data_IF_687170469802
#
_entry.id   IF_687170469802
#
_cell.length_a   1.000
_cell.length_b   1.000
_cell.length_c   1.000
_cell.angle_alpha   90.00
_cell.angle_beta   90.00
_cell.angle_gamma   90.00
#
_symmetry.space_group_name_H-M   'P 1'
#
loop_
_entity.id
_entity.type
_entity.pdbx_description
1 polymer ?
#
# COMPACT_ATOMS: atom_id res chain seq x y z
N UNK A 1 5.13 10.07 8.22
CA UNK A 1 6.64 10.76 8.69
C UNK A 1 7.04 11.14 9.61
N UNK A 2 8.69 10.39 10.13
CA UNK A 2 9.28 10.73 11.28
C UNK A 2 10.06 11.99 11.27
N UNK A 3 9.66 13.21 11.21
CA UNK A 3 10.44 14.51 11.44
C UNK A 3 10.83 14.45 13.05
N UNK A 4 11.69 15.15 13.52
CA UNK A 4 12.46 15.14 14.73
C UNK A 4 12.28 16.44 15.71
N UNK A 5 11.35 17.00 14.93
CA UNK A 5 11.14 18.23 15.68
C UNK A 5 9.13 18.76 15.64
N UNK A 6 8.52 17.47 15.51
CA UNK A 6 7.13 18.03 15.49
C UNK A 6 6.41 16.44 16.50
N UNK A 7 6.51 16.30 17.60
CA UNK A 7 5.70 15.12 18.16
C UNK A 7 4.66 16.03 18.05
N UNK A 8 3.42 15.77 17.35
CA UNK A 8 2.14 15.86 17.57
C UNK A 8 1.25 14.43 18.13
N UNK A 9 1.81 14.21 19.14
CA UNK A 9 1.07 12.50 19.81
C UNK A 9 -0.56 13.11 19.88
N UNK A 10 -0.77 12.78 18.84
CA UNK A 10 -2.83 12.44 18.36
C UNK A 10 -2.73 11.20 19.06
N UNK A 11 -4.13 10.87 19.55
CA UNK A 11 -4.58 9.93 20.21
C UNK A 11 -4.47 8.43 19.61
N UNK A 12 -4.69 8.66 17.96
CA UNK A 12 -4.07 7.91 17.15
C UNK A 12 -2.71 7.58 16.57
N UNK A 13 -1.78 7.89 17.52
CA UNK A 13 -0.55 7.30 17.52
C UNK A 13 -0.22 6.59 18.75
N UNK A 14 -1.59 6.01 19.69
CA UNK A 14 -1.65 5.10 20.59
C UNK A 14 -2.01 3.49 19.90
N UNK A 15 -2.33 3.54 18.54
CA UNK A 15 -2.24 2.17 17.84
C UNK A 15 -1.10 2.06 16.85
N UNK A 16 -0.65 0.24 17.62
CA UNK A 16 0.44 0.10 16.96
C UNK A 16 0.78 -0.13 15.32
N UNK A 17 -1.00 -0.54 14.87
CA UNK A 17 -0.95 -0.69 13.67
C UNK A 17 -0.61 0.95 12.46
N UNK A 18 -0.98 2.35 13.44
CA UNK A 18 -0.84 3.40 12.84
C UNK A 18 0.59 3.46 13.26
N UNK A 19 1.22 3.57 14.29
CA UNK A 19 2.66 3.93 14.48
C UNK A 19 3.56 2.72 13.28
N UNK A 20 3.29 1.27 13.22
CA UNK A 20 3.80 0.79 11.71
C UNK A 20 3.74 1.37 10.50
N UNK A 21 2.65 1.72 10.15
CA UNK A 21 2.39 2.46 8.97
C UNK A 21 3.35 3.65 8.37
N UNK A 22 3.52 4.92 9.53
CA UNK A 22 3.92 6.18 9.67
C UNK A 22 5.40 5.60 9.61
N UNK A 23 5.82 4.42 10.45
CA UNK A 23 6.95 4.43 10.12
C UNK A 23 7.66 3.52 8.98
N UNK A 24 6.57 2.72 7.85
CA UNK A 24 6.81 1.91 7.00
C UNK A 24 7.40 2.97 5.68
N UNK A 25 6.25 4.62 5.94
CA UNK A 25 6.89 5.66 4.90
C UNK A 25 8.19 5.87 5.00
N UNK A 26 8.93 5.38 5.98
CA UNK A 26 10.36 5.89 5.88
C UNK A 26 11.25 4.97 4.06
N UNK A 27 10.51 4.01 3.98
CA UNK A 27 10.77 3.52 2.56
C UNK A 27 9.85 4.06 1.81
N UNK A 28 8.50 4.15 1.69
CA UNK A 28 7.41 3.98 0.71
C UNK A 28 6.84 5.43 1.28
N UNK A 29 7.19 6.76 0.54
CA UNK A 29 6.51 7.38 0.50
C UNK A 29 7.58 8.79 0.65
N UNK A 30 8.92 8.11 1.76
CA UNK A 30 10.15 9.11 1.70
C UNK A 30 11.23 8.75 1.00
N UNK A 31 11.15 7.41 0.74
CA UNK A 31 12.34 7.20 0.78
C UNK A 31 12.23 6.54 -1.43
N UNK A 32 11.11 5.81 -1.53
CA UNK A 32 10.33 5.78 -2.96
C UNK A 32 9.34 6.78 -2.69
N UNK A 33 9.31 7.73 -3.59
CA UNK A 33 8.05 8.83 -3.53
C UNK A 33 7.66 8.43 -5.12
N UNK A 34 6.01 8.65 -5.18
CA UNK A 34 4.79 8.68 -6.34
C UNK A 34 5.64 9.57 -7.27
N UNK A 35 5.47 9.06 -8.71
CA UNK A 35 5.87 9.90 -9.61
C UNK A 35 4.45 10.82 -9.63
N UNK A 36 3.28 10.69 -9.37
CA UNK A 36 1.88 11.14 -9.51
C UNK A 36 1.21 11.00 -8.46
N UNK A 37 -0.08 11.63 -8.37
CA UNK A 37 -0.82 11.26 -7.15
C UNK A 37 -1.80 10.10 -7.63
N UNK A 38 -1.83 9.81 -9.18
CA UNK A 38 -2.36 8.71 -9.68
C UNK A 38 -1.89 7.77 -8.84
N UNK A 39 -0.35 7.41 -8.48
CA UNK A 39 0.35 6.17 -7.82
C UNK A 39 0.24 6.12 -6.81
N UNK A 40 -0.28 6.93 -5.79
CA UNK A 40 -0.95 6.98 -4.20
C UNK A 40 -0.75 5.60 -3.81
N UNK A 41 -1.22 4.74 -4.18
CA UNK A 41 -1.54 3.31 -4.21
C UNK A 41 -0.21 2.72 -3.91
N UNK A 42 0.98 3.33 -4.19
CA UNK A 42 2.34 2.46 -4.19
C UNK A 42 3.21 3.35 -2.66
N UNK A 43 2.72 4.29 -2.16
CA UNK A 43 2.46 5.09 -1.00
C UNK A 43 1.72 3.74 -0.11
N UNK A 44 0.72 4.21 -0.17
CA UNK A 44 -0.10 3.80 1.13
C UNK A 44 -0.62 2.26 1.48
N UNK A 45 -0.92 1.80 0.08
CA UNK A 45 -0.73 0.59 0.20
C UNK A 45 0.25 -0.39 0.62
N UNK A 46 1.68 0.11 0.05
CA UNK A 46 2.57 -0.51 0.23
C UNK A 46 2.74 -0.76 1.69
N UNK A 47 2.43 0.74 2.48
CA UNK A 47 2.93 0.82 3.86
C UNK A 47 2.13 0.05 4.30
N UNK A 48 0.28 0.17 4.03
CA UNK A 48 -0.41 -0.55 5.09
C UNK A 48 -0.11 -2.21 4.96
N UNK A 49 -0.09 -2.82 3.52
CA UNK A 49 0.52 -4.24 3.54
C UNK A 49 1.82 -4.54 4.56
N UNK A 50 3.01 -3.66 4.66
CA UNK A 50 4.01 -3.84 5.44
C UNK A 50 3.76 -4.06 6.64
N UNK A 51 2.97 -3.38 6.97
CA UNK A 51 2.60 -2.73 8.71
C UNK A 51 1.83 -4.22 9.04
N UNK A 52 1.27 -4.43 8.47
CA UNK A 52 0.40 -5.73 8.22
C UNK A 52 1.32 -6.78 8.91
N UNK A 53 2.02 -7.15 7.83
CA UNK A 53 3.40 -8.29 7.99
C UNK A 53 3.90 -7.94 8.65
N UNK A 54 4.50 -6.73 9.34
CA UNK A 54 5.42 -6.55 10.20
C UNK A 54 4.89 -7.22 11.82
N UNK A 55 3.69 -6.62 11.83
CA UNK A 55 2.93 -6.92 13.12
C UNK A 55 2.77 -8.18 12.79
N UNK A 56 2.01 -8.94 12.31
CA UNK A 56 1.81 -10.33 11.90
C UNK A 56 2.87 -11.58 12.22
N UNK A 57 4.18 -10.68 12.19
CA UNK A 57 5.28 -11.37 12.64
C UNK A 57 6.11 -11.30 13.69
N UNK A 58 5.31 -10.40 14.41
CA UNK A 58 6.08 -9.73 15.69
C UNK A 58 4.92 -10.54 16.84
N UNK A 59 3.68 -10.46 16.39
CA UNK A 59 2.79 -11.41 17.15
C UNK A 59 1.75 -11.89 16.36
N UNK A 60 1.75 -13.01 15.32
CA UNK A 60 1.07 -13.74 14.74
C UNK A 60 -0.30 -13.80 15.43
N UNK A 61 -0.58 -13.79 16.94
CA UNK A 61 -2.02 -14.17 17.68
C UNK A 61 -2.74 -12.46 17.28
N UNK A 62 -2.19 -11.78 16.36
CA UNK A 62 -3.03 -10.48 15.90
C UNK A 62 -3.02 -10.30 14.55
N UNK A 63 -2.49 -11.54 13.75
CA UNK A 63 -2.88 -11.13 11.95
C UNK A 63 -4.10 -11.53 12.22
N UNK A 64 -4.68 -12.38 11.87
CA UNK A 64 -6.38 -12.65 11.74
C UNK A 64 -7.31 -11.22 12.70
N UNK A 65 -6.73 -10.57 12.96
CA UNK A 65 -7.36 -9.17 13.71
C UNK A 65 -7.21 -7.92 12.62
N UNK A 66 -5.97 -7.76 12.56
CA UNK A 66 -5.46 -6.70 12.03
C UNK A 66 -6.10 -6.56 10.12
N UNK A 67 -6.35 -8.32 9.78
CA UNK A 67 -6.73 -8.37 7.95
C UNK A 67 -8.18 -8.41 8.19
N UNK A 68 -8.96 -8.50 9.28
CA UNK A 68 -10.53 -8.33 9.74
C UNK A 68 -10.67 -6.92 9.61
N UNK A 69 -9.91 -6.02 10.40
CA UNK A 69 -9.98 -4.92 10.35
C UNK A 69 -9.65 -3.97 9.41
N UNK A 70 -9.08 -4.00 8.21
CA UNK A 70 -8.82 -3.98 6.82
C UNK A 70 -9.66 -4.11 5.88
N UNK A 71 -10.26 -5.50 6.31
CA UNK A 71 -11.80 -5.88 5.19
C UNK A 71 -12.70 -5.22 5.87
N UNK A 72 -13.32 -4.41 7.39
CA UNK A 72 -14.20 -3.63 7.63
C UNK A 72 -13.78 -2.56 7.14
N UNK A 73 -12.43 -2.08 7.32
CA UNK A 73 -12.39 -0.24 6.68
C UNK A 73 -12.85 -0.56 4.87
N UNK A 74 -11.78 -1.07 4.31
CA UNK A 74 -12.28 -1.88 2.65
C UNK A 74 -13.69 -1.74 2.54
N UNK A 75 -14.86 -2.51 2.82
CA UNK A 75 -16.04 -2.39 2.93
C UNK A 75 -16.53 -1.15 3.39
N UNK A 76 -16.53 -0.08 4.28
CA UNK A 76 -17.14 0.87 4.79
C UNK A 76 -16.91 1.91 3.69
N UNK A 77 -15.52 1.69 2.92
CA UNK A 77 -14.91 2.36 1.87
C UNK A 77 -15.29 2.37 0.86
N UNK A 78 -15.89 1.02 0.25
CA UNK A 78 -16.69 0.79 -0.75
C UNK A 78 -17.93 1.44 -0.40
N UNK A 79 -18.72 1.41 0.27
CA UNK A 79 -20.02 1.82 1.05
C UNK A 79 -19.75 3.37 0.38
N UNK A 80 -18.51 4.23 0.84
CA UNK A 80 -19.02 5.36 0.48
C UNK A 80 -19.02 5.98 -1.01
N UNK A 81 -18.42 5.31 -1.80
CA UNK A 81 -18.21 5.26 -3.29
C UNK A 81 -16.86 4.62 -3.63
N UNK A 82 -16.89 4.07 -4.97
CA UNK A 82 -16.17 3.06 -5.42
C UNK A 82 -15.04 3.65 -6.42
N UNK A 83 -14.27 4.67 -6.16
CA UNK A 83 -13.27 4.93 -6.81
C UNK A 83 -12.35 4.06 -7.37
N UNK A 84 -11.42 3.79 -8.47
CA UNK A 84 -10.46 2.67 -8.46
C UNK A 84 -9.43 3.46 -7.38
N UNK A 85 -9.03 2.16 -7.24
CA UNK A 85 -7.60 2.35 -6.08
C UNK A 85 -6.18 2.55 -6.63
N UNK A 86 -5.92 2.61 -7.88
CA UNK A 86 -4.92 2.97 -9.01
C UNK A 86 -5.41 3.25 -10.47
N UNK A 87 -6.38 4.70 -10.07
CA UNK A 87 -6.34 5.50 -11.40
C UNK A 87 -5.49 5.35 -12.40
N UNK A 88 -5.71 5.83 -14.31
CA UNK A 88 -5.11 5.62 -15.02
C UNK A 88 -4.74 7.08 -15.17
N UNK A 89 -3.50 7.15 -16.30
CA UNK A 89 -3.04 8.54 -15.99
C UNK A 89 -2.50 9.15 -14.69
N UNK A 90 -1.69 10.19 -15.39
CA UNK A 90 -0.39 10.68 -14.70
C UNK A 90 -0.53 12.65 -14.40
N UNK A 91 -0.57 12.89 -13.65
CA UNK A 91 -0.92 14.17 -13.43
C UNK A 91 -2.25 14.86 -13.86
N UNK A 92 -3.07 13.92 -14.10
CA UNK A 92 -4.53 14.13 -14.32
C UNK A 92 -5.68 14.77 -13.27
N UNK A 93 -5.27 13.56 -12.21
CA UNK A 93 -6.09 14.17 -11.01
C UNK A 93 -6.16 15.62 -10.59
N UNK A 94 -7.49 16.29 -9.95
CA UNK A 94 -7.59 16.91 -8.74
C UNK A 94 -8.03 16.49 -7.95
N UNK A 95 -7.00 16.27 -6.82
CA UNK A 95 -6.79 15.80 -5.46
C UNK A 95 -8.42 16.51 -4.46
N UNK A 96 -8.70 17.35 -5.03
CA UNK A 96 -9.69 18.14 -4.12
C UNK A 96 -10.76 17.45 -4.79
N UNK A 97 -11.09 17.72 -6.43
CA UNK A 97 -12.53 16.61 -6.76
C UNK A 97 -12.78 15.50 -6.60
N UNK A 98 -11.22 14.88 -7.66
CA UNK A 98 -11.76 13.43 -7.52
C UNK A 98 -11.31 12.33 -6.53
N UNK A 99 -11.73 13.16 -5.01
CA UNK A 99 -11.72 12.25 -4.00
C UNK A 99 -10.67 11.17 -4.24
N UNK A 100 -9.25 11.50 -4.24
CA UNK A 100 -8.34 10.58 -4.22
C UNK A 100 -7.88 10.18 -2.71
N UNK A 101 -8.17 10.97 -1.57
CA UNK A 101 -7.84 10.34 -0.11
C UNK A 101 -9.27 9.42 0.50
N UNK A 102 -9.24 8.67 0.19
CA UNK A 102 -10.35 7.81 0.62
C UNK A 102 -9.08 6.65 1.13
N UNK A 103 -9.96 5.74 1.79
CA UNK A 103 -9.00 4.56 2.61
C UNK A 103 -9.11 3.13 1.24
N UNK A 104 -9.51 3.58 -0.11
CA UNK A 104 -9.82 2.74 -1.33
C UNK A 104 -8.09 2.40 -1.42
N UNK A 105 -6.96 3.00 -1.91
CA UNK A 105 -5.52 3.23 -2.15
C UNK A 105 -5.10 2.27 -0.79
N UNK A 106 -5.44 2.74 0.18
CA UNK A 106 -4.58 1.97 1.18
C UNK A 106 -5.16 0.31 1.27
N UNK A 107 -6.43 0.17 1.92
CA UNK A 107 -6.86 -1.42 1.53
C UNK A 107 -6.64 -1.96 0.85
N UNK A 108 -7.30 -1.70 -0.71
CA UNK A 108 -7.25 -2.65 -1.77
C UNK A 108 -5.36 -2.77 -2.17
N UNK A 109 -4.75 -1.49 -1.59
CA UNK A 109 -3.36 -1.99 -2.06
C UNK A 109 -2.69 -3.11 -1.09
N UNK A 110 -3.28 -2.94 0.38
CA UNK A 110 -2.87 -3.95 1.29
C UNK A 110 -3.16 -5.35 1.01
N UNK A 111 -4.55 -5.54 0.56
CA UNK A 111 -5.44 -6.64 -0.34
C UNK A 111 -4.29 -7.13 -1.39
N UNK A 112 -4.04 -6.20 -2.34
CA UNK A 112 -3.33 -6.52 -3.59
C UNK A 112 -1.64 -7.23 -3.42
N UNK A 113 -1.05 -6.71 -2.23
CA UNK A 113 -0.08 -7.45 -1.86
C UNK A 113 0.17 -8.58 -1.16
N UNK A 114 -1.42 -8.72 -0.50
CA UNK A 114 -1.70 -9.99 0.19
C UNK A 114 -2.01 -11.27 -0.69
N UNK A 115 -2.52 -10.73 -1.82
CA UNK A 115 -3.16 -11.45 -3.10
C UNK A 115 -1.95 -12.57 -3.88
N UNK A 116 -0.80 -11.63 -4.05
CA UNK A 116 0.28 -11.76 -4.57
C UNK A 116 0.91 -12.37 -3.79
N UNK A 117 1.34 -11.99 -2.20
CA UNK A 117 1.82 -13.24 -1.68
C UNK A 117 1.34 -14.22 -0.90
N UNK A 118 0.09 -14.89 -1.54
CA UNK A 118 -0.74 -15.97 -1.45
C UNK A 118 -0.33 -16.76 -2.62
N UNK A 119 0.16 -16.79 -3.59
CA UNK A 119 0.54 -16.57 -4.80
C UNK A 119 2.22 -17.42 -4.96
N UNK A 120 3.04 -16.35 -4.42
CA UNK A 120 4.27 -16.49 -4.89
C UNK A 120 5.15 -16.88 -3.53
N UNK A 121 4.73 -16.70 -2.77
CA UNK A 121 5.01 -16.52 -1.24
C UNK A 121 5.48 -15.31 -0.45
N UNK A 122 5.34 -15.07 0.92
CA UNK A 122 5.48 -13.72 1.27
C UNK A 122 6.61 -13.31 1.51
N UNK A 123 7.87 -14.37 1.80
CA UNK A 123 9.37 -13.97 2.36
C UNK A 123 10.12 -14.01 0.54
N UNK A 124 9.05 -14.10 -0.61
CA UNK A 124 9.44 -13.82 -2.35
C UNK A 124 8.84 -12.47 -2.43
N UNK A 125 8.15 -12.07 -1.85
CA UNK A 125 7.00 -10.56 -2.09
C UNK A 125 7.90 -10.10 -1.31
N UNK A 126 8.49 -10.07 -0.08
CA UNK A 126 9.21 -9.34 0.76
C UNK A 126 10.64 -8.96 0.14
N UNK A 127 11.17 -10.20 -0.60
CA UNK A 127 11.99 -9.89 -1.89
C UNK A 127 12.54 -8.90 -2.32
N UNK A 128 11.12 -8.77 -3.12
CA UNK A 128 10.81 -8.09 -4.24
C UNK A 128 10.49 -6.43 -3.65
N UNK A 129 9.84 -6.41 -2.53
CA UNK A 129 9.76 -4.91 -2.17
C UNK A 129 11.10 -4.48 -1.55
N UNK A 130 11.72 -5.12 -1.47
CA UNK A 130 13.31 -5.00 -0.76
C UNK A 130 14.34 -4.90 -2.01
N UNK A 131 14.30 -5.54 -3.23
CA UNK A 131 14.71 -5.19 -4.12
C UNK A 131 14.24 -3.63 -4.89
N UNK A 132 13.05 -3.32 -5.05
CA UNK A 132 12.41 -2.79 -5.72
C UNK A 132 12.78 -0.64 -4.62
N UNK A 133 13.03 -1.23 -3.22
CA UNK A 133 13.01 -0.19 -2.80
C UNK A 133 14.27 0.58 -3.12
N UNK A 134 15.45 -0.61 -2.95
CA UNK A 134 16.97 -0.31 -3.20
C UNK A 134 17.17 0.01 -4.63
N UNK A 135 16.45 -0.17 -5.69
CA UNK A 135 16.38 0.39 -7.05
C UNK A 135 16.00 1.74 -7.01
N UNK A 136 14.83 2.01 -6.08
CA UNK A 136 14.23 3.39 -6.45
C UNK A 136 14.62 4.71 -5.23
N UNK A 137 15.71 3.91 -4.35
CA UNK A 137 15.44 4.80 -3.29
C UNK A 137 16.43 6.37 -4.16
N UNK A 138 15.79 7.32 -3.61
CA UNK A 138 15.57 8.94 -3.70
C UNK A 138 15.12 9.40 -5.08
N UNK A 139 14.58 8.20 -6.17
CA UNK A 139 13.72 8.81 -6.89
C UNK A 139 12.53 8.75 -6.73
N UNK A 140 11.31 9.12 -7.75
CA UNK A 140 10.23 9.00 -8.26
C UNK A 140 9.79 7.49 -9.13
N UNK A 141 8.87 6.57 -8.56
CA UNK A 141 8.31 5.75 -9.35
C UNK A 141 6.88 5.61 -8.97
N UNK A 142 6.00 4.77 -10.13
CA UNK A 142 4.79 4.30 -10.21
C UNK A 142 4.50 3.14 -9.98
N UNK A 143 3.17 2.51 -9.77
CA UNK A 143 2.67 1.83 -9.31
C UNK A 143 3.10 0.23 -10.40
N UNK A 144 3.32 0.48 -11.54
CA UNK A 144 3.43 -0.47 -12.85
C UNK A 144 4.65 -0.78 -13.01
N UNK A 145 6.03 0.27 -12.36
CA UNK A 145 7.05 -0.21 -12.18
C UNK A 145 7.04 -1.37 -10.94
N UNK A 146 6.41 -1.30 -9.78
CA UNK A 146 6.15 -2.35 -9.01
C UNK A 146 5.67 -3.79 -9.16
N UNK A 147 4.62 -3.53 -10.25
CA UNK A 147 3.68 -4.41 -10.55
C UNK A 147 4.70 -5.04 -11.46
N UNK A 148 5.78 -4.28 -12.67
CA UNK A 148 6.36 -5.22 -13.28
C UNK A 148 7.96 -5.83 -12.48
N UNK A 149 8.44 -5.08 -11.47
CA UNK A 149 9.21 -6.17 -10.49
C UNK A 149 8.51 -7.35 -10.16
N UNK A 150 7.42 -7.14 -9.55
CA UNK A 150 6.82 -8.98 -9.36
C UNK A 150 6.89 -9.10 -10.28
N UNK A 151 6.41 -9.37 -11.46
CA UNK A 151 6.58 -10.04 -12.39
C UNK A 151 7.42 -10.21 -12.78
N UNK A 152 9.06 -9.43 -12.91
CA UNK A 152 10.34 -9.71 -13.27
C UNK A 152 10.65 -10.96 -12.50
N UNK A 153 10.78 -10.31 -10.78
CA UNK A 153 11.50 -11.07 -9.99
C UNK A 153 10.37 -12.42 -9.82
N UNK A 154 9.75 -12.58 -9.76
CA UNK A 154 9.08 -13.56 -9.64
C UNK A 154 8.69 -14.67 -10.86
N UNK A 155 8.15 -14.09 -12.02
CA UNK A 155 8.09 -15.10 -13.12
C UNK A 155 6.18 -15.19 -13.29
N UNK A 156 5.41 -14.59 -12.10
CA UNK A 156 3.85 -15.24 -11.78
C UNK A 156 3.25 -13.26 -12.37
N UNK A 157 2.31 -13.46 -13.19
CA UNK A 157 1.42 -12.86 -14.11
C UNK A 157 0.79 -11.81 -13.28
N UNK A 158 0.57 -10.70 -12.64
CA UNK A 158 -0.09 -10.04 -11.29
C UNK A 158 -1.24 -9.42 -11.88
N UNK A 159 -1.86 -9.30 -13.38
CA UNK A 159 -2.82 -8.57 -13.65
C UNK A 159 -3.89 -8.78 -13.64
N UNK A 160 -4.24 -10.09 -13.53
CA UNK A 160 -5.62 -10.65 -13.06
C UNK A 160 -6.12 -9.79 -11.31
N UNK A 161 -4.83 -9.92 -10.81
CA UNK A 161 -5.38 -9.10 -8.89
C UNK A 161 -5.33 -8.02 -9.22
N UNK A 162 -4.25 -7.12 -10.08
CA UNK A 162 -4.10 -5.55 -10.38
C UNK A 162 -5.57 -5.41 -10.98
N UNK A 163 -6.16 -6.10 -11.79
CA UNK A 163 -7.23 -5.81 -12.34
C UNK A 163 -9.05 -5.84 -11.39
N UNK A 164 -8.60 -6.84 -10.23
CA UNK A 164 -9.57 -7.32 -8.83
C UNK A 164 -9.51 -5.58 -7.93
N UNK A 165 -8.07 -5.76 -7.73
CA UNK A 165 -8.25 -4.75 -6.74
C UNK A 165 -7.72 -3.28 -6.96
N UNK A 166 -6.99 -3.10 -8.01
CA UNK A 166 -6.36 -1.70 -8.46
C UNK A 166 -7.24 -0.72 -8.92
N UNK A 167 -7.59 -1.64 -10.17
CA UNK A 167 -8.52 -1.20 -11.29
C UNK A 167 -9.88 -1.34 -11.02
N UNK A 168 -10.75 -1.88 -10.83
CA UNK A 168 -11.83 -2.19 -10.49
C UNK A 168 -12.85 -1.12 -9.90
N UNK A 169 -13.76 -0.46 -10.11
CA UNK A 169 -14.70 1.03 -9.94
C UNK A 169 -15.92 -0.03 -9.09
N UNK A 170 -15.84 -0.01 -7.53
CA UNK A 170 -17.04 -0.68 -6.97
C UNK A 170 -18.16 0.65 -6.92
#
# INVERSE_FOLDING_TARGET
>A
EHHPYWHVARDAMDDELTHAHEAAHGWFGNGVRIRCWEDFVLSEGTTSYISARALSLADPTQADAIWRGYQEELDAAIADGGAPAWPQGCGQIDIIKDQLFTNLPYMQGAFFYKDVAAEVGEDVLDGVISRFYMKHKNQAAGMQDMIDAIRTDTGFDPTPIVDARLRKKF
#
